data_IF_903066484217
#
_entry.id   IF_903066484217
#
_cell.length_a   1.000
_cell.length_b   1.000
_cell.length_c   1.000
_cell.angle_alpha   90.00
_cell.angle_beta   90.00
_cell.angle_gamma   90.00
#
_symmetry.space_group_name_H-M   'P 1'
#
loop_
_entity.id
_entity.type
_entity.pdbx_description
1 polymer ?
#
# COMPACT_ATOMS: atom_id res chain seq x y z
N UNK A 1 0.44 15.34 36.57
CA UNK A 1 1.37 15.06 35.44
C UNK A 1 0.65 16.27 34.67
N UNK A 2 1.50 16.99 33.63
CA UNK A 2 0.99 18.03 32.82
C UNK A 2 -0.18 17.84 31.85
N UNK A 3 -0.37 16.16 31.11
CA UNK A 3 -1.40 15.70 30.47
C UNK A 3 -0.62 15.39 29.28
N UNK A 4 -0.74 14.95 28.14
CA UNK A 4 -0.42 14.60 26.82
C UNK A 4 -1.22 15.20 26.20
N UNK A 5 -0.52 16.24 25.40
CA UNK A 5 -1.08 16.97 24.42
C UNK A 5 -1.02 16.11 22.73
N UNK A 6 -1.58 16.21 21.88
CA UNK A 6 -1.57 15.89 20.58
C UNK A 6 -2.48 16.96 19.51
N UNK A 7 -0.80 17.90 18.89
CA UNK A 7 -0.97 19.19 18.05
C UNK A 7 -2.12 20.17 18.82
N UNK A 8 -1.47 20.52 19.85
CA UNK A 8 -1.75 21.49 21.11
C UNK A 8 -3.46 20.98 21.61
N UNK A 9 -4.29 19.74 21.56
CA UNK A 9 -5.51 19.08 21.85
C UNK A 9 -4.74 18.13 23.22
N UNK A 10 -5.67 18.75 24.50
CA UNK A 10 -4.86 17.81 25.73
C UNK A 10 -5.86 16.35 25.22
N UNK A 11 -5.47 14.84 25.64
CA UNK A 11 -6.00 13.91 25.13
C UNK A 11 -6.45 13.78 26.87
N UNK A 12 -7.20 12.97 26.74
CA UNK A 12 -8.35 12.40 28.29
C UNK A 12 -7.03 10.75 28.47
N UNK A 13 -7.28 10.82 30.17
CA UNK A 13 -7.03 9.86 30.46
C UNK A 13 -7.44 8.68 29.66
N UNK A 14 -6.49 7.55 29.21
CA UNK A 14 -7.11 6.11 28.75
C UNK A 14 -8.41 6.53 27.54
N UNK A 15 -7.47 7.93 26.54
CA UNK A 15 -8.48 7.60 25.63
C UNK A 15 -7.28 7.48 24.27
N UNK A 16 -7.44 6.77 23.26
CA UNK A 16 -6.89 6.31 22.20
C UNK A 16 -7.70 7.24 21.26
N UNK A 17 -6.07 7.24 20.66
CA UNK A 17 -6.20 8.46 19.69
C UNK A 17 -5.15 8.31 18.39
N UNK A 18 -6.06 8.15 17.57
CA UNK A 18 -5.53 7.70 16.00
C UNK A 18 -4.39 9.16 15.89
N UNK A 19 -3.17 8.54 15.34
CA UNK A 19 -1.97 9.38 15.17
C UNK A 19 -1.69 9.25 13.55
N UNK A 20 -1.29 10.12 13.10
CA UNK A 20 -1.37 10.67 11.64
C UNK A 20 -0.21 11.03 11.13
N UNK A 21 0.41 11.04 10.01
CA UNK A 21 1.14 12.14 9.10
C UNK A 21 1.75 13.30 10.10
N UNK A 22 2.98 13.82 10.47
CA UNK A 22 3.10 15.40 10.94
C UNK A 22 2.47 15.68 12.30
N UNK A 23 1.93 14.70 12.71
CA UNK A 23 0.95 14.74 13.91
C UNK A 23 2.28 15.39 15.02
N UNK A 24 2.18 15.99 16.23
CA UNK A 24 3.41 16.51 17.30
C UNK A 24 2.39 15.98 18.80
N UNK A 25 2.79 15.20 19.42
CA UNK A 25 2.85 15.04 20.65
C UNK A 25 3.43 15.63 21.70
N UNK A 26 3.28 16.33 22.53
CA UNK A 26 3.79 17.10 24.04
C UNK A 26 3.45 16.10 25.16
N UNK A 27 4.45 16.12 26.30
CA UNK A 27 4.95 15.13 27.34
C UNK A 27 5.17 16.54 27.83
N UNK A 28 4.62 17.71 28.71
CA UNK A 28 5.32 18.13 29.55
C UNK A 28 6.03 19.71 28.64
N UNK A 29 7.50 19.43 28.82
CA UNK A 29 8.64 20.13 28.12
C UNK A 29 8.95 19.40 26.98
N UNK A 30 8.86 17.75 26.74
CA UNK A 30 9.24 17.35 25.31
C UNK A 30 8.18 17.64 24.36
N UNK A 31 8.86 17.24 23.05
CA UNK A 31 7.79 17.04 21.97
C UNK A 31 8.37 16.40 21.30
N UNK A 32 7.39 15.43 20.34
CA UNK A 32 7.88 14.32 19.59
C UNK A 32 6.64 14.48 18.24
N UNK A 33 7.90 14.45 17.03
CA UNK A 33 6.97 14.54 16.20
C UNK A 33 7.29 13.12 15.54
N UNK A 34 6.06 13.02 14.51
CA UNK A 34 5.25 12.20 14.13
C UNK A 34 5.64 11.85 12.53
N UNK A 35 6.65 11.33 12.25
CA UNK A 35 7.04 11.27 10.52
C UNK A 35 6.40 9.62 10.54
N UNK A 36 5.77 9.51 9.60
CA UNK A 36 5.41 7.69 8.90
C UNK A 36 5.99 7.59 7.49
N UNK A 37 7.32 6.73 7.56
CA UNK A 37 7.55 6.22 5.74
C UNK A 37 5.98 5.80 4.93
N UNK A 38 5.79 5.61 3.73
CA UNK A 38 5.07 4.89 3.19
C UNK A 38 5.33 4.00 2.60
N UNK A 39 5.44 2.98 2.94
CA UNK A 39 6.46 1.75 2.13
C UNK A 39 5.71 1.11 1.52
N UNK A 40 5.33 1.59 0.21
CA UNK A 40 4.49 0.59 -0.72
C UNK A 40 5.09 -0.67 -1.15
N UNK A 41 4.72 -1.70 -0.72
CA UNK A 41 5.26 -2.85 -1.24
C UNK A 41 4.35 -2.59 -3.11
N UNK A 42 5.22 -2.44 -3.55
CA UNK A 42 4.57 -3.25 -5.19
C UNK A 42 4.34 -4.64 -5.58
N UNK A 43 2.62 -5.04 -4.97
CA UNK A 43 1.82 -5.42 -5.17
C UNK A 43 1.86 -5.79 -6.35
N UNK A 44 2.23 -6.67 -7.31
CA UNK A 44 1.52 -7.08 -8.25
C UNK A 44 0.53 -7.95 -8.33
N UNK A 45 -0.49 -7.42 -8.20
CA UNK A 45 -1.71 -7.96 -8.32
C UNK A 45 -2.56 -8.48 -9.52
N UNK A 46 -1.61 -8.39 -10.18
CA UNK A 46 -1.67 -8.87 -12.13
C UNK A 46 -1.64 -10.38 -11.64
N UNK A 47 -0.72 -10.82 -11.31
CA UNK A 47 0.23 -12.36 -11.00
C UNK A 47 -0.87 -13.18 -9.94
N UNK A 48 -1.23 -11.96 -8.90
CA UNK A 48 -2.63 -12.56 -8.49
C UNK A 48 -4.03 -13.50 -8.99
N UNK A 49 -3.94 -12.48 -9.99
CA UNK A 49 -5.57 -12.58 -10.94
C UNK A 49 -5.17 -13.24 -11.57
N UNK A 50 -4.47 -13.52 -12.78
CA UNK A 50 -3.96 -14.13 -14.12
C UNK A 50 -2.54 -14.25 -13.97
N UNK A 51 -2.40 -15.39 -13.43
CA UNK A 51 -1.18 -16.44 -12.97
C UNK A 51 -0.38 -16.67 -14.61
N UNK A 52 -1.15 -16.68 -15.87
CA UNK A 52 -1.07 -16.84 -16.97
C UNK A 52 -0.37 -15.53 -17.77
N UNK A 53 -0.29 -14.65 -17.26
CA UNK A 53 0.27 -13.77 -17.89
C UNK A 53 1.81 -13.20 -18.04
N UNK A 54 2.12 -14.40 -16.87
CA UNK A 54 3.51 -14.03 -16.92
C UNK A 54 4.07 -15.08 -18.01
N UNK A 55 3.78 -15.18 -19.34
CA UNK A 55 4.59 -16.13 -20.27
C UNK A 55 5.06 -14.94 -20.89
N UNK A 56 6.70 -15.39 -21.10
CA UNK A 56 7.11 -14.52 -21.47
C UNK A 56 7.20 -15.04 -23.66
N UNK A 57 6.24 -15.50 -23.61
CA UNK A 57 5.64 -15.79 -25.21
C UNK A 57 4.84 -15.01 -25.96
N UNK A 58 5.00 -14.10 -26.88
CA UNK A 58 4.48 -12.92 -27.28
C UNK A 58 3.40 -13.84 -28.17
N UNK A 59 3.33 -15.11 -28.65
CA UNK A 59 2.65 -15.92 -29.15
C UNK A 59 1.34 -16.58 -28.37
N UNK A 60 1.37 -16.82 -27.13
CA UNK A 60 0.93 -17.74 -26.16
C UNK A 60 -0.86 -17.32 -26.39
N UNK A 61 -0.99 -16.46 -26.97
CA UNK A 61 -2.72 -15.75 -26.93
C UNK A 61 -2.80 -16.27 -28.57
N UNK A 62 -2.43 -16.61 -29.30
CA UNK A 62 -2.65 -16.41 -30.84
C UNK A 62 -3.48 -17.86 -31.36
N UNK A 63 -3.01 -18.51 -30.02
CA UNK A 63 -3.61 -20.08 -30.64
C UNK A 63 -2.94 -20.74 -32.00
N UNK A 64 -3.10 -22.19 -31.79
CA UNK A 64 -2.65 -22.48 -33.01
C UNK A 64 -2.78 -22.56 -34.57
N UNK A 65 -2.41 -21.76 -35.31
CA UNK A 65 -2.64 -21.32 -36.65
C UNK A 65 -3.58 -22.60 -36.97
N UNK A 66 -4.53 -22.23 -37.85
CA UNK A 66 -5.34 -22.86 -38.50
C UNK A 66 -4.94 -22.80 -39.75
N UNK A 67 -3.83 -23.95 -40.57
CA UNK A 67 -3.90 -24.25 -41.95
C UNK A 67 -5.07 -24.28 -42.76
N UNK A 68 -5.74 -23.47 -43.50
CA UNK A 68 -6.70 -23.76 -44.11
C UNK A 68 -5.19 -24.41 -45.41
N UNK A 69 -5.74 -26.11 -45.59
CA UNK A 69 -5.64 -26.87 -46.82
C UNK A 69 -5.95 -26.02 -48.26
N UNK A 70 -5.58 -25.89 -49.19
CA UNK A 70 -5.72 -25.73 -50.72
C UNK A 70 -6.75 -26.45 -51.29
N UNK A 71 -8.10 -26.52 -51.33
CA UNK A 71 -8.38 -27.81 -51.96
C UNK A 71 -7.80 -27.64 -53.80
N UNK A 72 -7.75 -28.63 -53.95
CA UNK A 72 -6.84 -29.46 -55.29
C UNK A 72 -7.73 -30.16 -56.09
#
# INVERSE_FOLDING_TARGET
TNGTMVNGNKILKNQPISIVEGDVVSLGQYEIGVALEHISAVQDIAADIAPERVSNDPLVNLGEAVVEEEEK
#
